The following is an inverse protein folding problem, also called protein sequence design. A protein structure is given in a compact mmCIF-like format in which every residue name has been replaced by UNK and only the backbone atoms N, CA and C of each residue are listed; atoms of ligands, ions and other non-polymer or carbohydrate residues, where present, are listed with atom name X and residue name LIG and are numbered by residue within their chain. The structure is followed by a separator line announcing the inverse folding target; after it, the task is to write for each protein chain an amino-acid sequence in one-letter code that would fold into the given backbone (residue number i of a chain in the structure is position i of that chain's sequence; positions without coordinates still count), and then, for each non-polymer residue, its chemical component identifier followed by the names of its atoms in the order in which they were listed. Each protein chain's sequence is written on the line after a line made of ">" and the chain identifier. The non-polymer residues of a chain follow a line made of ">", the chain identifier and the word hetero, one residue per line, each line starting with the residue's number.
data_IF_799258583146
#
_entry.id   IF_799258583146
#
_cell.length_a   1.000
_cell.length_b   1.000
_cell.length_c   1.000
_cell.angle_alpha   90.00
_cell.angle_beta   90.00
_cell.angle_gamma   90.00
#
_symmetry.space_group_name_H-M   'P 1'
#
loop_
_entity.id
_entity.type
_entity.pdbx_description
1 polymer ?
#
# COMPACT_ATOMS: atom_id res chain seq x y z
N UNK A 1 3.51 17.74 -3.00
CA UNK A 1 3.04 16.47 -2.58
C UNK A 1 4.52 15.93 -2.04
N UNK A 2 4.52 15.28 -0.82
CA UNK A 2 5.46 14.18 0.03
C UNK A 2 5.09 13.03 -0.30
N UNK A 3 6.18 12.11 -0.95
CA UNK A 3 6.10 10.84 -1.21
C UNK A 3 6.44 10.07 0.33
N UNK A 4 5.05 9.12 0.99
CA UNK A 4 5.27 8.21 2.37
C UNK A 4 6.38 6.98 1.89
N UNK A 5 6.90 6.68 2.56
CA UNK A 5 7.97 5.84 2.87
C UNK A 5 7.94 4.73 3.68
N UNK A 6 7.21 3.61 3.67
CA UNK A 6 7.25 2.83 5.04
C UNK A 6 7.27 1.20 4.65
N UNK A 7 8.48 0.43 5.47
CA UNK A 7 8.92 -0.90 5.56
C UNK A 7 7.67 -1.55 6.51
N UNK A 8 7.36 -2.16 6.08
CA UNK A 8 6.53 -3.14 6.54
C UNK A 8 7.31 -5.10 6.81
N UNK A 9 6.87 -5.34 7.89
CA UNK A 9 7.33 -6.79 7.80
C UNK A 9 5.91 -7.47 7.44
N UNK A 10 6.25 -8.37 6.45
CA UNK A 10 5.24 -9.52 5.91
C UNK A 10 5.27 -10.41 6.49
N UNK A 11 3.51 -10.93 6.84
CA UNK A 11 3.22 -12.51 7.40
C UNK A 11 3.29 -13.37 6.81
N UNK A 12 4.13 -13.50 5.84
CA UNK A 12 4.82 -14.79 5.11
C UNK A 12 5.78 -15.78 5.74
N UNK A 13 5.83 -17.33 5.03
CA UNK A 13 6.44 -17.76 5.54
C UNK A 13 8.52 -17.36 5.97
N UNK A 14 8.75 -16.84 5.31
CA UNK A 14 10.10 -16.53 5.38
C UNK A 14 10.10 -14.66 6.05
N UNK A 15 8.90 -14.24 6.59
CA UNK A 15 9.05 -12.62 7.51
C UNK A 15 9.82 -11.55 6.68
N UNK A 16 9.51 -11.81 5.03
CA UNK A 16 9.82 -10.79 4.13
C UNK A 16 9.43 -9.58 4.57
N UNK A 17 10.68 -8.76 4.28
CA UNK A 17 10.09 -6.90 4.11
C UNK A 17 9.65 -6.63 2.91
N UNK A 18 8.41 -5.77 3.36
CA UNK A 18 7.65 -5.11 1.84
C UNK A 18 8.19 -3.67 2.02
N UNK A 19 9.14 -2.49 1.11
CA UNK A 19 9.18 -1.27 1.18
C UNK A 19 7.77 -0.44 0.47
N UNK A 20 7.25 0.16 1.14
CA UNK A 20 5.16 0.30 0.42
C UNK A 20 6.22 2.13 0.13
N UNK A 21 5.47 2.56 -1.11
CA UNK A 21 5.58 3.81 -1.39
C UNK A 21 4.35 4.28 -1.74
N UNK A 22 3.41 5.52 -0.63
CA UNK A 22 2.54 5.61 -0.87
C UNK A 22 2.63 7.03 -1.74
N UNK A 23 2.23 7.23 -2.86
CA UNK A 23 2.42 8.20 -3.54
C UNK A 23 0.99 8.91 -3.55
N UNK A 24 0.86 10.60 -3.50
CA UNK A 24 -0.06 11.88 -3.07
C UNK A 24 -0.28 11.74 -4.49
N UNK A 25 0.03 11.36 -5.57
CA UNK A 25 -0.45 11.29 -6.80
C UNK A 25 -2.04 10.34 -7.28
N UNK A 26 -2.15 9.62 -6.57
CA UNK A 26 -3.03 8.47 -6.46
C UNK A 26 -2.56 6.83 -6.93
N UNK A 27 -1.02 6.57 -5.99
CA UNK A 27 -0.83 5.50 -6.56
C UNK A 27 0.30 4.79 -5.42
N UNK A 28 0.69 3.47 -5.45
CA UNK A 28 0.90 2.78 -4.69
C UNK A 28 1.70 1.86 -5.64
N UNK A 29 3.40 2.33 -4.75
CA UNK A 29 4.32 1.00 -5.42
C UNK A 29 5.01 0.46 -3.77
N UNK A 30 5.07 -0.74 -4.30
CA UNK A 30 5.75 -1.73 -3.36
C UNK A 30 7.18 -2.46 -4.11
N UNK A 31 7.71 -2.84 -3.55
CA UNK A 31 8.66 -3.49 -3.39
C UNK A 31 9.66 -4.71 -2.19
N UNK A 32 9.24 -5.67 -2.76
CA UNK A 32 9.07 -7.24 -1.74
C UNK A 32 11.12 -7.17 -2.09
N UNK A 33 11.17 -6.84 -0.53
CA UNK A 33 13.53 -6.95 -0.14
C UNK A 33 13.39 -8.09 -0.62
N UNK A 34 14.64 -8.71 -1.41
CA UNK A 34 15.11 -10.23 -1.27
C UNK A 34 14.21 -10.61 -2.31
N UNK A 35 13.54 -10.85 -2.88
CA UNK A 35 12.52 -11.41 -4.17
C UNK A 35 12.68 -10.72 -5.57
N UNK A 36 13.25 -9.37 -5.58
CA UNK A 36 13.48 -8.52 -6.72
C UNK A 36 11.96 -8.32 -7.31
N UNK A 37 11.13 -8.12 -6.44
CA UNK A 37 9.96 -7.89 -7.37
C UNK A 37 8.95 -6.39 -6.91
N UNK A 38 8.75 -5.96 -7.73
CA UNK A 38 8.23 -4.48 -7.77
C UNK A 38 6.59 -4.58 -8.16
N UNK A 39 5.95 -3.74 -7.85
CA UNK A 39 4.32 -3.20 -7.88
C UNK A 39 3.61 -2.22 -8.09
N UNK A 40 3.43 -2.08 -8.72
CA UNK A 40 2.63 -0.52 -9.11
C UNK A 40 0.93 -1.29 -8.68
N UNK A 41 0.37 0.12 -8.94
CA UNK A 41 -0.64 0.21 -8.56
C UNK A 41 -2.02 1.20 -8.01
N UNK A 42 -2.72 1.50 -8.51
CA UNK A 42 -3.50 2.79 -8.34
C UNK A 42 -3.87 2.62 -6.95
N UNK A 43 -4.37 3.53 -6.31
CA UNK A 43 -5.31 3.17 -5.06
C UNK A 43 -6.50 2.75 -5.38
N UNK A 44 -7.63 3.23 -6.57
CA UNK A 44 -8.43 2.57 -7.05
C UNK A 44 -8.59 1.00 -7.08
N UNK A 45 -7.36 0.40 -7.30
CA UNK A 45 -7.37 -1.22 -7.50
C UNK A 45 -6.20 -1.47 -6.50
N UNK A 46 -6.35 -1.02 -5.07
CA UNK A 46 -6.25 -1.31 -3.84
C UNK A 46 -7.30 -2.10 -2.92
N UNK A 47 -7.10 -3.00 -2.36
CA UNK A 47 -8.69 -3.72 -1.57
C UNK A 47 -7.80 -4.57 -0.35
N UNK A 48 -8.67 -4.14 0.73
CA UNK A 48 -8.09 -4.25 2.01
C UNK A 48 -8.99 -5.07 2.72
N UNK A 49 -7.99 -6.50 2.85
CA UNK A 49 -9.33 -8.04 3.69
C UNK A 49 -8.41 -8.34 4.59
N UNK A 50 -9.21 -7.75 6.13
CA UNK A 50 -8.94 -8.11 7.52
C UNK A 50 -9.21 -9.50 7.55
N UNK A 51 -8.28 -10.67 8.21
CA UNK A 51 -8.90 -11.91 8.44
C UNK A 51 -7.63 -11.94 10.32
N UNK A 52 -8.82 -11.74 11.11
CA UNK A 52 -8.33 -11.50 12.24
C UNK A 52 -7.01 -10.79 12.93
N UNK A 53 -5.90 -11.24 13.09
CA UNK A 53 -4.65 -10.43 12.94
C UNK A 53 -4.15 -10.01 12.11
N UNK A 54 -4.12 -10.56 11.10
CA UNK A 54 -3.69 -10.17 9.74
C UNK A 54 -4.97 -9.64 8.51
N UNK A 55 -3.87 -8.72 7.51
CA UNK A 55 -4.90 -8.11 6.80
C UNK A 55 -3.99 -8.31 5.28
N UNK A 56 -5.08 -8.98 4.95
CA UNK A 56 -4.38 -9.36 3.23
C UNK A 56 -4.41 -8.34 2.55
N UNK A 57 -3.37 -7.06 1.72
CA UNK A 57 -3.36 -6.21 0.93
C UNK A 57 -3.81 -7.23 -0.62
N UNK A 58 -4.41 -6.03 -1.35
CA UNK A 58 -4.54 -6.98 -2.48
C UNK A 58 -4.66 -5.87 -3.84
N UNK A 59 -3.32 -5.93 -4.70
CA UNK A 59 -3.52 -4.74 -6.03
C UNK A 59 -3.94 -5.59 -6.88
N UNK A 60 -4.43 -4.52 -7.61
CA UNK A 60 -4.70 -5.39 -9.32
C UNK A 60 -3.98 -3.99 -10.29
N UNK A 61 -2.62 -4.35 -11.04
CA UNK A 61 -1.88 -3.44 -12.01
C UNK A 61 -2.64 -3.72 -13.28
N UNK A 62 -3.16 -2.95 -14.27
CA UNK A 62 -3.53 -2.75 -15.32
C UNK A 62 -3.21 -4.19 -15.94
N UNK A 63 -3.88 -5.23 -16.72
CA UNK A 63 -2.59 -5.88 -17.64
C UNK A 63 -2.01 -6.76 -17.38
N UNK A 64 -1.74 -6.81 -15.69
CA UNK A 64 -0.75 -7.53 -14.90
C UNK A 64 -1.38 -8.44 -13.96
N UNK A 65 -1.10 -9.51 -13.44
CA UNK A 65 -1.67 -10.47 -12.04
C UNK A 65 -1.92 -9.76 -11.10
N UNK A 66 -2.78 -9.55 -10.67
CA UNK A 66 -3.18 -9.27 -9.34
C UNK A 66 -1.84 -10.41 -8.09
N UNK A 67 -1.59 -8.64 -7.21
CA UNK A 67 -0.59 -9.48 -6.59
C UNK A 67 -1.38 -9.44 -5.19
N UNK A 68 -0.76 -9.55 -3.80
CA UNK A 68 -1.48 -9.67 -2.54
C UNK A 68 -0.02 -9.84 -1.53
N UNK A 69 -0.24 -9.11 -0.78
CA UNK A 69 0.89 -9.23 0.49
C UNK A 69 0.02 -9.15 1.69
N UNK A 70 0.30 -9.97 2.96
CA UNK A 70 -0.15 -9.81 4.13
C UNK A 70 0.87 -9.61 4.86
N UNK A 71 -0.07 -8.39 5.54
CA UNK A 71 0.27 -7.38 6.64
C UNK A 71 -0.75 -8.28 8.07
N UNK A 72 0.34 -7.03 8.93
CA UNK A 72 -0.50 -7.39 10.53
C UNK A 72 -1.34 -6.20 10.44
N UNK A 73 -2.71 -6.53 11.03
CA UNK A 73 -4.09 -5.57 11.14
C UNK A 73 -3.08 -4.70 11.54
N UNK A 74 -2.60 -4.42 12.25
CA UNK A 74 -1.87 -2.90 12.53
C UNK A 74 -1.26 -2.33 11.66
N UNK A 75 -0.23 -2.85 10.69
CA UNK A 75 0.52 -2.28 10.02
C UNK A 75 -0.39 -2.27 8.73
N UNK A 76 -1.36 -2.72 8.41
CA UNK A 76 -2.15 -2.64 7.08
C UNK A 76 -3.55 -1.41 7.49
N UNK A 77 -3.78 -1.21 9.01
CA UNK A 77 -4.20 0.10 9.41
C UNK A 77 -3.61 1.65 9.18
N UNK A 78 -2.71 0.87 9.09
CA UNK A 78 -1.58 2.53 9.14
C UNK A 78 -1.04 2.61 7.64
N UNK A 79 -1.30 1.71 6.86
CA UNK A 79 -1.10 2.19 5.59
C UNK A 79 -2.30 2.82 4.73
N UNK A 80 -3.38 1.84 5.15
CA UNK A 80 -5.01 2.69 4.66
C UNK A 80 -4.76 3.71 5.08
N UNK A 81 -4.76 4.69 6.75
CA UNK A 81 -4.57 5.54 7.53
C UNK A 81 -3.54 6.59 6.42
N UNK A 82 -2.19 6.00 5.68
CA UNK A 82 -1.52 6.62 4.77
C UNK A 82 -1.84 7.37 3.33
N UNK A 83 -2.74 6.12 2.93
CA UNK A 83 -3.34 6.26 1.34
C UNK A 83 -4.31 7.65 1.81
N UNK A 84 -5.48 7.08 2.95
CA UNK A 84 -6.17 8.35 2.97
C UNK A 84 -5.90 9.94 3.06
N UNK A 85 -4.77 9.83 4.12
CA UNK A 85 -4.34 11.16 4.79
C UNK A 85 -3.77 11.44 2.78
N UNK A 86 -2.95 10.94 2.28
CA UNK A 86 -2.52 11.43 1.30
C UNK A 86 -3.78 11.72 -0.09
N UNK A 87 -4.87 10.99 0.06
CA UNK A 87 -6.28 11.56 -0.44
C UNK A 87 -6.37 13.10 0.46
N UNK A 88 -6.89 12.84 1.45
CA UNK A 88 -7.49 14.22 2.55
C UNK A 88 -6.06 15.59 2.00
N UNK A 89 -4.92 15.18 2.20
CA UNK A 89 -4.01 16.29 1.72
C UNK A 89 -4.51 17.03 0.39
N UNK A 90 -4.47 16.09 -0.33
CA UNK A 90 -4.97 16.34 -2.59
C UNK A 90 -6.56 17.12 -2.31
N UNK A 91 -7.54 16.78 -1.46
CA UNK A 91 -8.77 17.31 -1.10
C UNK A 91 -8.47 19.10 -0.89
N UNK A 92 -7.75 19.14 0.38
CA UNK A 92 -7.22 20.04 1.17
C UNK A 92 -6.64 21.53 -0.27
N UNK A 93 -5.79 20.86 -0.62
CA UNK A 93 -5.27 21.88 -1.97
C UNK A 93 -6.08 22.14 -2.97
N UNK A 94 -7.38 21.53 -3.14
CA UNK A 94 -8.91 21.90 -4.31
C UNK A 94 -9.38 22.67 -3.56
N UNK A 95 -9.62 23.02 -2.11
CA UNK A 95 -10.32 23.24 -1.58
C UNK A 95 -10.01 25.08 -1.20
N UNK A 96 -8.63 25.32 -1.53
CA UNK A 96 -7.98 26.94 -1.30
C UNK A 96 -7.75 27.65 -2.51
N UNK A 97 -8.46 27.44 -3.45
CA UNK A 97 -8.50 27.74 -5.20
C UNK A 97 -10.01 28.62 -5.27
#
# INVERSE_FOLDING_TARGET
>A
MITVHRNYFMHDHNHNKAHFQVNPVGHLDIDIIGRNKFYHCEFENVFFESHGEKTKVTGREPGKRAWHVVLSTQDAAELTHLIEDAHEQFEVLMKDL
#
